data_IF_322788178889
#
_entry.id   IF_322788178889
#
_cell.length_a   1.000
_cell.length_b   1.000
_cell.length_c   1.000
_cell.angle_alpha   90.00
_cell.angle_beta   90.00
_cell.angle_gamma   90.00
#
_symmetry.space_group_name_H-M   'P 1'
#
loop_
_entity.id
_entity.type
_entity.pdbx_description
1 polymer ?
#
# COMPACT_ATOMS: atom_id res chain seq x y z
N UNK A 1 -3.27 8.90 -12.99
CA UNK A 1 -1.95 9.08 -11.85
C UNK A 1 -1.84 7.87 -11.24
N UNK A 2 -1.22 6.91 -11.80
CA UNK A 2 -0.74 5.39 -11.13
C UNK A 2 0.55 5.96 -9.82
N UNK A 3 0.09 5.70 -8.94
CA UNK A 3 1.47 5.65 -7.81
C UNK A 3 1.37 4.84 -7.37
N UNK A 4 3.23 4.22 -7.34
CA UNK A 4 3.78 3.15 -6.74
C UNK A 4 4.44 3.32 -5.68
N UNK A 5 4.05 4.69 -4.27
CA UNK A 5 4.91 5.03 -3.91
C UNK A 5 4.65 4.45 -1.98
N UNK A 6 5.35 4.13 -1.47
CA UNK A 6 5.34 3.51 -0.14
C UNK A 6 4.86 2.48 0.02
N UNK A 7 3.64 1.90 0.48
CA UNK A 7 2.79 0.35 0.35
C UNK A 7 2.96 -0.10 -0.92
N UNK A 8 2.45 1.24 -2.02
CA UNK A 8 2.14 0.55 -3.67
C UNK A 8 3.77 -0.01 -4.07
N UNK A 9 4.91 0.08 -3.47
CA UNK A 9 6.24 -0.22 -4.24
C UNK A 9 6.65 -0.83 -3.21
N UNK A 10 6.10 -1.52 -2.18
CA UNK A 10 6.37 -2.66 -1.46
C UNK A 10 5.13 -4.15 -1.88
N UNK A 11 3.88 -3.69 -2.36
CA UNK A 11 3.55 -4.37 -3.44
C UNK A 11 4.26 -4.76 -4.93
N UNK A 12 4.41 -3.95 -5.41
CA UNK A 12 5.14 -3.90 -6.71
C UNK A 12 6.23 -4.70 -6.86
N UNK A 13 7.47 -4.47 -6.07
CA UNK A 13 8.73 -5.24 -5.82
C UNK A 13 8.87 -6.28 -5.56
N UNK A 14 7.26 -7.52 -5.14
CA UNK A 14 7.88 -9.16 -5.68
C UNK A 14 7.26 -9.32 -6.63
N UNK A 15 6.74 -8.31 -7.98
CA UNK A 15 7.20 -8.96 -9.32
C UNK A 15 8.49 -9.46 -9.68
N UNK A 16 8.61 -10.49 -10.82
CA UNK A 16 9.74 -11.11 -11.06
C UNK A 16 10.15 -9.67 -12.37
N UNK A 17 9.29 -8.87 -12.69
CA UNK A 17 9.82 -7.74 -13.95
C UNK A 17 8.25 -6.43 -13.16
N UNK A 18 9.04 -5.26 -12.96
CA UNK A 18 8.59 -4.16 -12.52
C UNK A 18 8.79 -3.28 -14.19
N UNK A 19 7.42 -3.25 -14.73
CA UNK A 19 7.18 -2.12 -15.54
C UNK A 19 6.73 -0.68 -15.12
N UNK A 20 7.32 0.56 -15.24
CA UNK A 20 6.52 1.64 -14.81
C UNK A 20 6.46 2.85 -16.47
N UNK A 21 5.07 3.54 -16.01
CA UNK A 21 5.36 4.32 -17.33
C UNK A 21 6.63 5.41 -17.01
N UNK A 22 7.15 6.43 -17.98
CA UNK A 22 7.84 7.56 -17.91
C UNK A 22 7.40 8.11 -16.90
N UNK A 23 5.94 8.42 -16.87
CA UNK A 23 5.63 9.86 -15.76
C UNK A 23 5.02 9.22 -14.15
N UNK A 24 5.17 7.40 -14.43
CA UNK A 24 4.87 7.07 -13.16
C UNK A 24 5.93 7.68 -11.68
N UNK A 25 5.21 7.67 -10.80
CA UNK A 25 6.10 7.94 -9.62
C UNK A 25 6.26 6.92 -8.43
N UNK A 26 7.54 6.31 -8.57
CA UNK A 26 7.54 4.94 -7.74
C UNK A 26 8.75 5.65 -6.59
N UNK A 27 8.59 4.79 -5.56
CA UNK A 27 9.63 4.64 -4.44
C UNK A 27 8.97 5.32 -3.28
N UNK A 28 8.75 6.16 -2.18
CA UNK A 28 8.69 6.73 -0.78
C UNK A 28 9.00 5.88 -0.15
N UNK A 29 10.13 4.87 -0.32
CA UNK A 29 10.78 4.04 1.12
C UNK A 29 10.16 4.20 2.17
N UNK A 30 9.68 4.21 3.18
CA UNK A 30 9.74 5.06 4.46
C UNK A 30 8.82 4.90 4.77
N UNK A 31 8.65 5.46 6.16
CA UNK A 31 7.06 4.76 7.66
C UNK A 31 7.23 6.33 7.89
N UNK A 32 5.58 6.43 7.80
CA UNK A 32 5.28 8.42 8.59
C UNK A 32 4.62 7.60 9.61
N UNK A 33 4.39 8.35 10.71
CA UNK A 33 3.02 8.16 11.67
C UNK A 33 2.74 9.50 12.46
N UNK A 34 1.52 10.25 12.09
CA UNK A 34 0.83 11.23 12.46
C UNK A 34 -0.49 11.17 12.86
N UNK A 35 -0.07 11.48 14.62
CA UNK A 35 -1.47 11.41 14.96
C UNK A 35 -1.44 12.55 15.65
N UNK A 36 -2.97 13.49 15.36
CA UNK A 36 -2.91 14.74 15.61
C UNK A 36 -3.48 14.78 17.34
N UNK A 37 -3.05 15.21 18.19
CA UNK A 37 -3.10 15.47 19.57
C UNK A 37 -4.23 16.67 19.43
N UNK A 38 -5.41 16.43 20.17
CA UNK A 38 -6.55 17.47 20.74
C UNK A 38 -6.55 17.31 22.28
N UNK A 39 -5.60 16.85 23.32
CA UNK A 39 -5.95 16.97 24.90
C UNK A 39 -5.65 18.47 25.31
N UNK A 40 -5.02 19.21 25.11
CA UNK A 40 -4.97 20.62 25.44
C UNK A 40 -6.38 21.34 25.16
N UNK A 41 -7.05 20.83 23.82
CA UNK A 41 -8.13 21.56 23.72
C UNK A 41 -9.70 21.05 24.64
N UNK A 42 -9.54 19.48 24.67
CA UNK A 42 -10.42 18.85 25.38
C UNK A 42 -10.34 19.03 26.91
N UNK A 43 -9.30 19.37 27.53
CA UNK A 43 -9.12 19.82 29.03
C UNK A 43 -9.26 20.75 29.36
N UNK A 44 -9.21 22.17 28.21
CA UNK A 44 -9.87 23.70 28.50
C UNK A 44 -11.53 23.21 28.54
N UNK A 45 -11.60 22.24 27.51
CA UNK A 45 -13.81 22.26 27.60
C UNK A 45 -14.13 21.17 29.19
N UNK A 46 -13.24 20.66 29.94
CA UNK A 46 -13.23 20.24 30.77
C UNK A 46 -13.78 18.52 30.75
N UNK A 47 -13.38 17.82 29.42
CA UNK A 47 -13.15 16.54 29.38
C UNK A 47 -12.12 15.99 29.76
N UNK A 48 -12.57 15.00 30.80
CA UNK A 48 -11.24 14.22 31.05
C UNK A 48 -11.16 12.79 31.07
N UNK A 49 -10.45 12.41 30.43
CA UNK A 49 -10.67 10.71 29.81
C UNK A 49 -9.44 9.93 30.86
N UNK A 50 -10.18 9.48 31.42
CA UNK A 50 -9.77 7.85 32.55
C UNK A 50 -9.40 6.84 31.71
N UNK A 51 -8.40 6.37 31.56
CA UNK A 51 -7.55 5.23 30.79
C UNK A 51 -6.94 4.63 31.56
N UNK A 52 -7.58 3.15 30.84
CA UNK A 52 -6.87 1.86 32.25
C UNK A 52 -6.06 1.15 30.75
N UNK A 53 -5.12 0.81 30.97
CA UNK A 53 -4.17 0.12 30.01
C UNK A 53 -3.27 -1.09 30.75
N UNK A 54 -3.49 -2.46 30.29
CA UNK A 54 -2.34 -3.37 30.56
C UNK A 54 -1.06 -3.42 29.81
N UNK A 55 0.01 -2.89 30.68
CA UNK A 55 1.56 -2.64 30.17
C UNK A 55 2.00 -1.35 29.37
N UNK A 56 3.05 -0.73 29.94
CA UNK A 56 3.53 0.93 30.01
C UNK A 56 3.32 1.76 28.95
N UNK A 57 3.66 0.87 27.87
CA UNK A 57 3.65 1.55 26.15
C UNK A 57 2.39 1.17 25.41
N UNK A 58 1.34 0.42 26.02
CA UNK A 58 -0.14 0.39 24.94
C UNK A 58 -0.67 1.48 24.95
N UNK A 59 0.09 3.03 24.86
CA UNK A 59 -0.28 3.83 24.62
C UNK A 59 0.62 5.10 24.78
N UNK A 60 1.19 4.64 23.62
CA UNK A 60 3.11 5.26 23.12
C UNK A 60 1.92 6.91 22.30
N UNK A 61 1.47 7.21 21.53
CA UNK A 61 0.83 8.02 21.05
C UNK A 61 -0.52 8.27 20.93
N UNK A 62 -1.61 8.74 21.87
CA UNK A 62 -2.70 9.33 21.50
C UNK A 62 -2.99 10.32 21.27
N UNK A 63 -4.19 10.76 20.60
CA UNK A 63 -4.73 11.85 20.88
C UNK A 63 -5.66 12.80 21.77
N UNK A 64 -5.60 11.91 22.70
CA UNK A 64 -6.96 12.52 23.67
C UNK A 64 -5.59 12.29 25.01
N UNK A 65 -4.34 12.08 25.29
CA UNK A 65 -3.35 12.11 26.07
C UNK A 65 -2.64 13.09 26.26
N UNK A 66 -2.07 13.83 26.88
CA UNK A 66 -0.49 14.60 26.56
C UNK A 66 0.77 13.66 26.24
N UNK A 67 1.59 14.42 25.28
CA UNK A 67 2.23 13.55 24.48
C UNK A 67 3.00 14.05 25.56
N UNK A 68 4.27 12.91 26.03
CA UNK A 68 5.49 12.75 27.03
C UNK A 68 6.63 12.84 26.06
N UNK A 69 7.85 13.15 26.51
CA UNK A 69 9.21 12.61 25.93
C UNK A 69 9.41 10.97 25.87
N UNK A 70 9.11 10.15 26.42
CA UNK A 70 8.96 8.94 26.75
C UNK A 70 8.52 8.26 25.34
N UNK A 71 7.26 9.04 25.48
CA UNK A 71 6.00 8.63 24.01
C UNK A 71 7.11 8.50 23.07
N UNK A 72 7.47 10.18 22.70
CA UNK A 72 7.38 10.23 21.26
C UNK A 72 9.41 9.51 21.27
N UNK A 73 9.93 9.16 21.98
CA UNK A 73 10.98 8.39 22.04
C UNK A 73 11.07 7.15 21.46
N UNK A 74 9.91 6.34 22.54
CA UNK A 74 9.68 4.72 21.94
C UNK A 74 8.44 4.82 20.13
N UNK A 75 7.81 5.88 20.45
CA UNK A 75 7.34 5.71 18.83
C UNK A 75 8.58 6.11 17.33
N UNK A 76 9.66 6.65 18.12
CA UNK A 76 10.41 6.70 16.72
C UNK A 76 11.62 5.52 16.39
N UNK A 77 11.43 4.67 17.68
CA UNK A 77 12.43 3.07 17.94
C UNK A 77 11.18 2.17 17.31
N UNK A 78 9.52 2.84 17.05
CA UNK A 78 8.91 1.55 16.59
C UNK A 78 8.60 1.71 15.17
N UNK A 79 8.87 3.16 14.62
CA UNK A 79 8.91 3.89 13.45
C UNK A 79 10.58 3.38 12.70
N UNK A 80 11.52 3.41 13.24
CA UNK A 80 12.74 3.18 13.13
C UNK A 80 12.77 1.19 12.82
N UNK A 81 12.04 0.68 13.77
CA UNK A 81 12.10 -0.74 13.49
C UNK A 81 10.83 -1.39 11.98
N UNK A 82 10.31 -0.75 12.06
CA UNK A 82 9.42 -1.33 10.67
C UNK A 82 9.70 -0.18 9.45
N UNK A 83 10.64 0.63 9.87
CA UNK A 83 11.54 0.73 8.29
C UNK A 83 12.37 -0.14 8.45
N UNK A 84 13.19 -0.82 8.92
CA UNK A 84 14.18 -1.43 8.92
C UNK A 84 13.28 -3.03 8.39
N UNK A 85 12.28 -3.39 8.70
CA UNK A 85 11.86 -4.40 8.26
C UNK A 85 11.23 -4.20 6.63
N UNK A 86 10.99 -2.56 6.55
CA UNK A 86 10.68 -2.46 5.39
C UNK A 86 11.80 -2.50 4.32
N UNK A 87 12.68 -2.18 4.43
CA UNK A 87 14.09 -1.91 3.63
C UNK A 87 14.70 -3.57 3.63
N UNK A 88 14.53 -4.15 4.77
CA UNK A 88 15.26 -5.57 4.31
C UNK A 88 14.01 -6.58 3.56
N UNK A 89 12.99 -6.34 3.28
CA UNK A 89 11.63 -7.07 2.58
C UNK A 89 12.40 -6.54 1.34
N UNK A 90 12.20 -5.40 0.91
CA UNK A 90 12.68 -5.10 -0.60
C UNK A 90 13.96 -5.29 -1.00
N UNK A 91 14.99 -5.00 -0.19
CA UNK A 91 16.41 -5.73 -0.52
C UNK A 91 16.08 -7.48 -0.77
N UNK A 92 15.28 -7.93 -0.01
CA UNK A 92 14.79 -9.64 -0.37
C UNK A 92 14.13 -9.97 -2.11
N UNK A 93 13.46 -8.78 -2.09
CA UNK A 93 12.69 -9.25 -3.47
C UNK A 93 13.82 -8.37 -4.70
N UNK A 94 14.47 -7.71 -4.11
CA UNK A 94 15.51 -6.79 -5.36
C UNK A 94 16.88 -6.85 -4.59
N UNK A 95 17.49 -7.39 -5.00
CA UNK A 95 18.97 -8.08 -4.29
C UNK A 95 19.55 -6.76 -5.33
N UNK A 96 19.68 -6.45 -6.11
CA UNK A 96 20.30 -5.65 -7.00
C UNK A 96 20.48 -3.71 -6.48
N UNK A 97 19.08 -3.64 -5.94
CA UNK A 97 18.58 -2.58 -5.48
C UNK A 97 19.93 -1.95 -4.18
N UNK A 98 20.06 -0.78 -4.52
CA UNK A 98 21.31 -0.02 -3.69
C UNK A 98 20.39 0.78 -2.45
N UNK A 99 19.87 0.31 -1.56
CA UNK A 99 19.13 0.34 -0.54
C UNK A 99 18.57 1.54 -0.09
N UNK A 100 20.12 1.54 0.62
CA UNK A 100 20.54 2.95 1.17
C UNK A 100 20.33 4.56 0.35
N UNK A 101 20.62 4.78 -1.29
CA UNK A 101 20.09 5.31 -1.76
C UNK A 101 18.88 5.58 -2.08
N UNK A 102 17.48 4.42 -1.87
CA UNK A 102 16.23 4.78 -2.25
C UNK A 102 15.26 4.50 -1.17
N UNK A 103 15.86 4.52 0.34
CA UNK A 103 15.36 4.93 1.07
C UNK A 103 15.57 5.81 2.17
N UNK A 104 15.13 6.90 1.47
CA UNK A 104 15.23 8.38 2.05
C UNK A 104 13.89 8.92 2.22
N UNK A 105 12.59 8.28 1.59
CA UNK A 105 11.41 8.14 1.54
C UNK A 105 11.41 9.38 0.37
N UNK A 106 12.19 9.75 0.01
CA UNK A 106 11.83 10.38 -1.33
C UNK A 106 11.07 9.61 -2.64
N UNK A 107 10.83 10.31 -3.64
CA UNK A 107 9.82 9.95 -4.65
C UNK A 107 10.80 10.16 -6.30
N UNK A 108 10.58 8.84 -6.85
CA UNK A 108 11.43 9.55 -8.32
C UNK A 108 10.23 9.16 -9.05
N UNK A 109 10.85 10.00 -10.66
CA UNK A 109 9.66 9.77 -11.70
C UNK A 109 10.46 8.68 -12.75
N UNK A 110 9.71 7.95 -13.26
CA UNK A 110 10.19 7.31 -14.31
C UNK A 110 11.69 6.66 -14.30
N UNK A 111 12.04 7.80 -15.04
CA UNK A 111 13.13 7.94 -15.60
C UNK A 111 14.06 8.46 -14.65
N UNK A 112 14.19 8.57 -13.25
CA UNK A 112 15.06 8.44 -12.32
C UNK A 112 15.33 7.13 -11.44
N UNK A 113 13.79 6.81 -11.70
CA UNK A 113 13.30 5.41 -10.75
C UNK A 113 14.29 4.35 -11.35
N UNK A 114 14.32 4.31 -13.03
CA UNK A 114 14.76 3.46 -13.34
C UNK A 114 16.59 3.04 -13.89
N UNK A 115 16.94 4.64 -13.39
CA UNK A 115 18.28 4.81 -13.01
C UNK A 115 19.01 4.30 -11.84
N UNK A 116 18.11 4.04 -10.57
CA UNK A 116 18.22 3.58 -9.33
C UNK A 116 18.01 2.14 -9.64
N UNK A 117 16.97 1.52 -10.67
CA UNK A 117 16.79 0.03 -10.12
C UNK A 117 15.50 0.00 -9.50
N UNK A 118 15.01 1.17 -9.30
CA UNK A 118 13.53 1.11 -9.07
C UNK A 118 12.53 0.25 -9.94
N UNK A 119 12.67 0.24 -10.88
CA UNK A 119 11.74 -0.39 -12.32
C UNK A 119 13.27 -1.06 -12.95
N UNK A 120 12.23 -1.82 -13.84
CA UNK A 120 13.26 -2.77 -14.74
C UNK A 120 13.35 -2.17 -15.99
N UNK A 121 11.84 -1.30 -16.09
CA UNK A 121 11.89 -0.91 -17.84
C UNK A 121 10.57 0.47 -17.82
N UNK A 122 10.71 1.34 -18.36
CA UNK A 122 9.78 1.95 -19.10
C UNK A 122 8.90 1.97 -20.23
N UNK A 123 8.17 1.24 -20.01
CA UNK A 123 6.59 1.60 -21.29
C UNK A 123 5.29 1.95 -20.36
N UNK A 124 4.42 2.29 -21.46
CA UNK A 124 3.22 2.58 -20.84
C UNK A 124 2.48 0.72 -21.07
N UNK A 125 1.08 0.34 -20.53
CA UNK A 125 0.42 -0.89 -20.48
C UNK A 125 0.33 -1.04 -22.07
N UNK A 126 -0.49 -0.18 -22.56
CA UNK A 126 -0.86 -0.79 -23.83
C UNK A 126 0.71 -1.03 -24.74
N UNK A 127 1.76 -0.65 -24.68
CA UNK A 127 3.08 -1.18 -25.37
C UNK A 127 3.57 -2.46 -24.59
N UNK A 128 3.11 -2.54 -23.76
CA UNK A 128 3.68 -4.18 -22.92
C UNK A 128 2.41 -4.76 -23.68
N UNK A 129 1.06 -4.95 -24.00
CA UNK A 129 0.49 -5.64 -24.34
C UNK A 129 0.16 -5.73 -25.52
N UNK A 130 0.49 -4.99 -26.83
CA UNK A 130 1.06 -4.95 -28.02
C UNK A 130 2.19 -5.62 -28.18
N UNK A 131 3.11 -5.64 -27.47
CA UNK A 131 4.09 -6.27 -27.60
C UNK A 131 4.14 -7.97 -27.37
N UNK A 132 3.28 -8.36 -26.18
CA UNK A 132 2.94 -9.60 -26.22
C UNK A 132 2.01 -10.43 -26.94
N UNK A 133 0.96 -9.40 -27.83
CA UNK A 133 0.12 -9.84 -28.98
C UNK A 133 0.74 -10.00 -30.01
N UNK A 134 1.91 -9.20 -30.38
CA UNK A 134 2.63 -9.58 -31.65
C UNK A 134 3.79 -10.30 -31.38
N UNK A 135 4.06 -11.03 -30.59
CA UNK A 135 5.22 -12.24 -29.51
C UNK A 135 4.06 -13.13 -30.31
N UNK A 136 2.94 -13.26 -30.17
CA UNK A 136 1.56 -14.62 -30.50
C UNK A 136 1.19 -14.77 -28.95
N UNK A 137 0.98 -14.29 -28.14
CA UNK A 137 0.78 -14.55 -26.96
C UNK A 137 -0.91 -13.68 -26.40
N UNK A 138 -1.60 -15.01 -26.43
CA UNK A 138 -3.14 -14.85 -25.89
C UNK A 138 -3.30 -14.29 -25.11
N UNK A 139 -3.77 -12.88 -24.96
CA UNK A 139 -4.32 -12.41 -23.77
C UNK A 139 -5.73 -12.18 -23.11
N UNK A 140 -5.71 -12.49 -21.69
CA UNK A 140 -7.23 -12.73 -21.35
C UNK A 140 -7.44 -11.52 -20.37
N UNK A 141 -8.58 -11.04 -19.75
CA UNK A 141 -8.75 -10.14 -18.82
C UNK A 141 -9.68 -10.84 -17.42
N UNK A 142 -8.84 -11.07 -16.50
CA UNK A 142 -9.30 -11.97 -15.40
C UNK A 142 -9.76 -10.84 -14.22
N UNK A 143 -11.02 -11.07 -13.48
CA UNK A 143 -11.56 -10.35 -12.75
C UNK A 143 -11.58 -11.09 -11.27
N UNK A 144 -11.19 -10.94 -10.05
CA UNK A 144 -11.40 -11.94 -9.03
C UNK A 144 -12.58 -11.26 -8.51
N UNK A 145 -13.87 -12.96 -8.56
CA UNK A 145 -14.81 -12.28 -7.54
C UNK A 145 -14.63 -13.16 -6.39
N UNK A 146 -15.35 -12.42 -5.18
CA UNK A 146 -15.09 -12.88 -3.85
C UNK A 146 -16.31 -13.69 -3.67
N UNK A 147 -16.07 -14.97 -3.16
CA UNK A 147 -16.92 -15.83 -2.80
C UNK A 147 -18.36 -14.98 -2.54
N UNK A 148 -19.63 -15.47 -2.60
CA UNK A 148 -20.89 -14.77 -2.09
C UNK A 148 -20.74 -15.53 -0.94
N UNK A 149 -20.97 -15.01 0.33
CA UNK A 149 -21.28 -15.95 1.60
C UNK A 149 -21.88 -15.28 2.09
N UNK A 150 -23.55 -15.34 2.24
CA UNK A 150 -24.38 -15.15 3.33
C UNK A 150 -25.81 -15.30 2.77
N UNK A 151 -26.55 -15.01 3.66
CA UNK A 151 -28.40 -15.45 3.01
C UNK A 151 -28.85 -14.59 1.90
N UNK A 152 -28.14 -13.78 1.21
CA UNK A 152 -28.27 -12.67 0.52
C UNK A 152 -27.82 -13.25 -0.86
N UNK A 153 -26.83 -13.91 -0.66
CA UNK A 153 -26.05 -15.11 -2.10
C UNK A 153 -26.93 -15.64 -2.60
N UNK A 154 -28.02 -16.51 -1.57
CA UNK A 154 -29.01 -17.30 -1.59
C UNK A 154 -30.33 -16.70 -2.47
N UNK A 155 -30.40 -15.59 -2.16
CA UNK A 155 -31.40 -14.45 -2.69
C UNK A 155 -31.39 -14.07 -4.22
N UNK A 156 -29.75 -13.53 -3.99
CA UNK A 156 -29.67 -12.91 -5.88
C UNK A 156 -29.42 -14.09 -6.40
N UNK A 157 -29.56 -15.37 -6.03
CA UNK A 157 -28.98 -16.80 -7.11
C UNK A 157 -30.40 -17.05 -7.72
N UNK A 158 -31.38 -16.22 -8.28
CA UNK A 158 -32.76 -16.66 -8.61
C UNK A 158 -33.75 -15.31 -9.32
N UNK A 159 -32.82 -15.23 -10.82
CA UNK A 159 -33.18 -14.18 -11.87
C UNK A 159 -32.57 -14.05 -12.96
N UNK A 160 -32.18 -14.45 -14.19
CA UNK A 160 -32.22 -13.58 -14.88
C UNK A 160 -31.57 -12.56 -15.99
N UNK A 161 -30.45 -12.42 -16.59
CA UNK A 161 -30.02 -11.29 -18.07
C UNK A 161 -30.56 -10.04 -17.50
N UNK A 162 -29.71 -8.99 -17.71
CA UNK A 162 -29.39 -7.60 -18.53
C UNK A 162 -30.27 -6.43 -17.81
N UNK A 163 -29.80 -5.71 -17.83
CA UNK A 163 -30.38 -4.25 -17.65
C UNK A 163 -29.92 -3.13 -16.15
N UNK A 164 -29.20 -2.59 -15.82
CA UNK A 164 -29.99 -1.29 -15.16
C UNK A 164 -28.19 -0.61 -15.24
N UNK A 165 -28.60 0.84 -15.51
CA UNK A 165 -27.44 2.03 -15.89
C UNK A 165 -27.22 2.74 -14.38
N UNK A 166 -25.94 2.80 -14.11
CA UNK A 166 -26.06 4.12 -12.94
C UNK A 166 -26.17 4.44 -11.70
N UNK A 167 -25.02 4.16 -10.81
CA UNK A 167 -24.85 4.64 -9.51
C UNK A 167 -23.49 4.66 -9.58
N UNK A 168 -22.63 5.86 -9.69
CA UNK A 168 -21.30 6.05 -8.65
C UNK A 168 -22.29 6.38 -7.73
N UNK A 169 -21.78 5.46 -6.55
CA UNK A 169 -21.54 5.73 -4.97
C UNK A 169 -20.41 5.29 -4.03
N UNK A 170 -19.94 6.09 -3.22
CA UNK A 170 -17.99 6.33 -3.15
C UNK A 170 -18.47 5.61 -1.96
N UNK A 171 -16.45 5.42 -1.98
CA UNK A 171 -15.83 5.25 -0.69
C UNK A 171 -16.19 4.00 0.55
N UNK A 172 -14.58 3.77 1.11
CA UNK A 172 -15.05 2.50 1.70
C UNK A 172 -13.71 2.04 1.53
N UNK A 173 -12.58 2.54 1.97
CA UNK A 173 -11.50 1.88 2.03
C UNK A 173 -11.38 0.62 3.30
N UNK A 174 -10.88 -0.37 2.61
CA UNK A 174 -10.80 -1.78 2.87
C UNK A 174 -10.05 -2.20 2.57
N UNK A 175 -8.79 -2.34 3.26
CA UNK A 175 -7.45 -2.92 3.32
C UNK A 175 -7.65 -4.95 3.51
N UNK A 176 -8.43 -5.37 1.95
CA UNK A 176 -8.57 -6.98 1.92
C UNK A 176 -7.73 -7.36 1.82
N UNK A 177 -6.86 -8.97 2.52
CA UNK A 177 -6.03 -9.44 2.17
C UNK A 177 -5.76 -9.50 0.79
N UNK A 178 -4.46 -9.17 0.34
CA UNK A 178 -3.93 -9.74 -1.09
C UNK A 178 -3.22 -10.66 -0.75
N UNK A 179 -3.73 -12.16 -1.50
CA UNK A 179 -3.41 -13.26 -1.55
C UNK A 179 -2.69 -13.32 -2.97
N UNK A 180 -1.35 -13.86 -2.97
CA UNK A 180 -0.60 -13.51 -4.25
C UNK A 180 -1.03 -14.98 -4.65
N UNK A 181 -0.91 -15.10 -5.77
CA UNK A 181 -1.30 -16.02 -7.01
C UNK A 181 0.13 -15.99 -8.03
N UNK A 182 0.28 -16.84 -7.38
CA UNK A 182 1.99 -17.06 -8.67
C UNK A 182 1.84 -17.88 -9.57
N UNK A 183 1.89 -17.42 -10.57
CA UNK A 183 1.33 -18.09 -12.13
C UNK A 183 2.93 -18.78 -12.32
N UNK A 184 3.03 -20.41 -12.50
CA UNK A 184 4.16 -20.87 -13.04
C UNK A 184 4.36 -20.89 -14.36
N UNK A 185 5.33 -20.50 -14.76
CA UNK A 185 5.34 -21.05 -16.49
C UNK A 185 6.30 -22.60 -16.62
N UNK A 186 4.79 -23.50 -17.60
CA UNK A 186 5.79 -24.45 -18.02
C UNK A 186 6.68 -23.67 -19.66
#
# INVERSE_FOLDING_TARGET
>A
EQVAASGGYMMACTADRLVASPFAVLGSIGVISEIPNVYERLKKEGVEFQTVTAGKFKRTLTPTKKVEKADVEKSKADIEDVLTLFKTFVKQQRPKLVIDEVATGETWFGADALQRDLCDELKTTDDVLLELLAAGREIFSVKYRPPQSGPAALLAGGSGDDARMGASAGGGGGWGAVRAAALGLA
#
